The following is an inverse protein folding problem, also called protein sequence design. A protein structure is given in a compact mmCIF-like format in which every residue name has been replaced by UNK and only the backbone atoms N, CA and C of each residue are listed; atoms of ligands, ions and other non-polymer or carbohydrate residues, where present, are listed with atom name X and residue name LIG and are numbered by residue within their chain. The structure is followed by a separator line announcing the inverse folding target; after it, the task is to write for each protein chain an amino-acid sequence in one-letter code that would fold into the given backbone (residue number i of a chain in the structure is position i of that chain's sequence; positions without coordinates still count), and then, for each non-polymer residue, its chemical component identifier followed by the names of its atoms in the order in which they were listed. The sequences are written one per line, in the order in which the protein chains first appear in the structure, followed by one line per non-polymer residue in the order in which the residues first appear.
data_IF_015574186636
#
_entry.id   IF_015574186636
#
_cell.length_a   1.000
_cell.length_b   1.000
_cell.length_c   1.000
_cell.angle_alpha   90.00
_cell.angle_beta   90.00
_cell.angle_gamma   90.00
#
_symmetry.space_group_name_H-M   'P 1'
#
loop_
_entity.id
_entity.type
_entity.pdbx_description
1 polymer ?
#
# COMPACT_ATOMS: atom_id res chain seq x y z
N UNK A 1 28.34 -1.21 -23.45
CA UNK A 1 27.95 -2.10 -22.60
C UNK A 1 29.41 -2.87 -22.27
N UNK A 2 29.40 -2.88 -20.85
CA UNK A 2 30.46 -3.53 -19.90
C UNK A 2 30.81 -3.08 -18.18
N UNK A 3 29.10 -3.42 -17.18
CA UNK A 3 29.17 -3.18 -15.97
C UNK A 3 28.46 -4.03 -15.54
N UNK A 4 28.28 -5.37 -15.84
CA UNK A 4 27.98 -6.36 -15.46
C UNK A 4 29.00 -7.48 -14.88
N UNK A 5 30.31 -7.18 -14.97
CA UNK A 5 31.49 -7.46 -14.29
C UNK A 5 31.33 -7.49 -12.96
N UNK A 6 31.25 -6.55 -12.32
CA UNK A 6 31.45 -5.70 -10.69
C UNK A 6 30.66 -6.31 -10.14
N UNK A 7 29.10 -6.64 -10.00
CA UNK A 7 28.41 -7.34 -9.08
C UNK A 7 28.29 -8.86 -9.10
N UNK A 8 29.26 -9.61 -9.92
CA UNK A 8 29.79 -10.90 -9.65
C UNK A 8 31.16 -11.06 -8.63
N UNK A 9 31.70 -9.65 -8.69
CA UNK A 9 33.18 -9.93 -7.09
C UNK A 9 32.89 -9.26 -6.00
N UNK A 10 31.35 -9.50 -5.71
CA UNK A 10 30.49 -9.51 -4.27
C UNK A 10 31.22 -10.72 -3.63
N UNK A 11 32.72 -10.18 -2.88
CA UNK A 11 32.87 -11.14 -2.08
C UNK A 11 32.34 -11.41 -0.53
N UNK A 12 30.97 -12.08 -0.77
CA UNK A 12 30.58 -12.50 0.51
C UNK A 12 31.27 -12.36 1.07
N UNK A 13 31.66 -12.23 2.47
CA UNK A 13 32.47 -12.30 4.10
C UNK A 13 32.44 -14.23 4.31
N UNK A 14 33.42 -14.80 3.96
CA UNK A 14 33.88 -16.24 3.95
C UNK A 14 33.12 -16.68 5.14
N UNK A 15 31.83 -17.57 4.97
CA UNK A 15 30.68 -18.24 5.85
C UNK A 15 30.95 -19.16 7.10
N UNK A 16 31.94 -18.94 8.35
CA UNK A 16 31.24 -19.60 9.60
C UNK A 16 29.93 -19.46 9.72
N UNK A 17 29.33 -20.71 10.72
CA UNK A 17 28.05 -20.47 11.41
C UNK A 17 27.10 -19.27 11.88
N UNK A 18 28.15 -18.34 12.19
CA UNK A 18 27.09 -16.99 12.54
C UNK A 18 27.16 -16.21 11.45
N UNK A 19 27.59 -16.40 10.56
CA UNK A 19 27.41 -15.38 9.21
C UNK A 19 26.19 -15.99 8.57
N UNK A 20 25.56 -17.43 8.56
CA UNK A 20 25.19 -18.04 7.64
C UNK A 20 23.63 -17.85 8.88
N UNK A 21 23.82 -17.69 9.95
CA UNK A 21 22.34 -17.50 11.18
C UNK A 21 22.16 -16.06 11.19
N UNK A 22 23.25 -14.82 10.90
CA UNK A 22 22.83 -13.90 10.51
C UNK A 22 22.27 -13.65 9.53
N UNK A 23 22.51 -14.25 8.13
CA UNK A 23 21.56 -14.24 7.14
C UNK A 23 20.27 -14.33 7.33
N UNK A 24 19.84 -15.99 7.90
CA UNK A 24 18.87 -16.13 8.09
C UNK A 24 17.80 -15.56 8.85
N UNK A 25 18.11 -15.23 10.04
CA UNK A 25 17.49 -13.63 10.79
C UNK A 25 17.37 -12.96 10.21
N UNK A 26 18.08 -12.37 9.64
CA UNK A 26 17.88 -11.18 8.80
C UNK A 26 16.44 -11.23 7.46
N UNK A 27 16.76 -12.27 6.69
CA UNK A 27 16.22 -13.05 5.42
C UNK A 27 14.35 -13.18 6.31
N UNK A 28 14.85 -14.15 7.16
CA UNK A 28 13.41 -14.49 8.13
C UNK A 28 12.83 -13.30 8.90
N UNK A 29 13.78 -12.11 9.46
CA UNK A 29 12.86 -11.40 10.18
C UNK A 29 12.37 -10.60 8.97
N UNK A 30 12.69 -10.07 7.93
CA UNK A 30 12.39 -9.41 6.85
C UNK A 30 11.25 -10.06 6.44
N UNK A 31 11.00 -11.32 5.74
CA UNK A 31 9.47 -11.99 5.39
C UNK A 31 8.63 -12.26 6.48
N UNK A 32 9.20 -12.63 7.52
CA UNK A 32 7.91 -12.28 8.73
C UNK A 32 7.33 -10.70 8.82
N UNK A 33 8.44 -10.03 8.84
CA UNK A 33 7.55 -8.51 8.76
C UNK A 33 6.67 -8.19 7.92
N UNK A 34 7.32 -8.79 6.38
CA UNK A 34 6.70 -8.38 5.30
C UNK A 34 5.31 -8.94 5.03
N UNK A 35 5.27 -10.37 5.60
CA UNK A 35 3.71 -11.02 5.61
C UNK A 35 2.64 -10.27 6.44
N UNK A 36 3.41 -10.15 7.93
CA UNK A 36 2.13 -9.74 8.70
C UNK A 36 1.93 -7.83 8.65
N UNK A 37 2.90 -6.91 7.59
CA UNK A 37 2.48 -5.55 7.18
C UNK A 37 1.48 -5.85 5.60
N UNK A 38 1.43 -7.52 5.15
CA UNK A 38 0.68 -7.29 3.75
C UNK A 38 -0.54 -7.82 4.04
N UNK A 39 -1.58 -7.63 4.85
CA UNK A 39 -2.92 -7.63 5.13
C UNK A 39 -3.19 -6.24 5.59
N UNK A 40 -4.55 -6.07 4.82
CA UNK A 40 -5.51 -5.13 5.60
C UNK A 40 -6.70 -5.32 5.28
N UNK A 41 -7.52 -4.37 6.63
CA UNK A 41 -9.32 -4.65 6.77
C UNK A 41 -9.72 -4.00 5.75
N UNK A 42 -10.87 -3.68 4.89
CA UNK A 42 -12.08 -2.95 4.74
C UNK A 42 -13.33 -3.06 5.64
N UNK A 43 -12.98 -1.92 5.97
CA UNK A 43 -14.56 -1.81 7.40
C UNK A 43 -15.94 -1.97 6.75
N UNK A 44 -17.01 -2.37 7.15
CA UNK A 44 -18.26 -2.59 5.80
C UNK A 44 -19.00 -1.10 5.91
N UNK A 45 -19.30 -0.81 4.68
CA UNK A 45 -19.63 0.53 4.25
C UNK A 45 -18.74 1.40 3.82
N UNK A 46 -16.72 0.53 3.53
CA UNK A 46 -16.15 0.94 2.93
C UNK A 46 -15.63 0.65 1.60
N UNK A 47 -14.79 1.20 0.93
CA UNK A 47 -14.11 0.59 -0.22
C UNK A 47 -12.78 0.99 -0.33
N UNK A 48 -12.15 0.19 -0.50
CA UNK A 48 -10.74 0.51 -0.48
C UNK A 48 -9.93 0.17 -1.94
N UNK A 49 -9.13 1.43 -2.36
CA UNK A 49 -7.94 1.55 -4.10
C UNK A 49 -6.71 1.44 -3.55
N UNK A 50 -6.36 0.80 -4.37
CA UNK A 50 -4.75 0.32 -3.93
C UNK A 50 -3.28 1.23 -5.02
N UNK A 51 -2.95 2.31 -4.24
CA UNK A 51 -2.38 2.88 -5.17
C UNK A 51 -0.64 2.21 -4.87
N UNK A 52 -0.20 1.62 -6.19
CA UNK A 52 1.37 0.91 -6.42
C UNK A 52 1.86 2.59 -7.06
N UNK A 53 3.21 2.00 -6.22
CA UNK A 53 4.09 3.35 -6.20
C UNK A 53 4.77 3.41 -7.67
N UNK A 54 5.22 1.87 -8.14
CA UNK A 54 5.51 1.83 -10.23
C UNK A 54 5.02 2.68 -10.95
N UNK A 55 3.09 2.11 -10.62
CA UNK A 55 2.21 2.09 -11.43
C UNK A 55 0.98 3.39 -11.30
N UNK A 56 0.70 3.39 -10.52
CA UNK A 56 0.22 4.29 -9.78
C UNK A 56 -1.65 3.52 -9.31
N UNK A 57 -2.44 4.38 -10.00
CA UNK A 57 -3.87 3.66 -8.95
C UNK A 57 -3.91 2.65 -9.86
N UNK A 58 -4.28 1.67 -8.97
CA UNK A 58 -4.99 -0.03 -9.49
C UNK A 58 -6.43 0.64 -10.09
N UNK A 59 -7.01 -0.05 -10.94
CA UNK A 59 -7.73 -0.48 -11.44
C UNK A 59 -9.11 -0.63 -11.02
N UNK A 60 -8.93 -1.82 -10.16
CA UNK A 60 -9.55 -2.45 -9.04
C UNK A 60 -10.10 -2.29 -7.80
N UNK A 61 -11.21 -1.66 -7.40
CA UNK A 61 -11.63 -1.47 -6.50
C UNK A 61 -11.95 -2.36 -5.36
N UNK A 62 -11.43 -2.65 -4.26
CA UNK A 62 -11.80 -3.80 -3.43
C UNK A 62 -12.67 -3.82 -2.59
N UNK A 63 -13.87 -4.48 -2.10
CA UNK A 63 -14.92 -3.97 -1.36
C UNK A 63 -14.82 -4.61 -0.05
N UNK A 64 -15.33 -4.71 1.12
CA UNK A 64 -15.53 -5.12 2.44
C UNK A 64 -14.79 -6.66 2.47
N UNK A 65 -13.21 -6.76 3.38
CA UNK A 65 -13.27 -7.85 3.97
C UNK A 65 -11.24 -7.50 3.97
N UNK A 66 -10.99 -8.69 4.28
CA UNK A 66 -9.05 -8.75 4.65
C UNK A 66 -8.54 -8.65 3.49
N UNK A 67 -8.01 -8.13 2.19
CA UNK A 67 -7.02 -8.42 1.30
C UNK A 67 -5.51 -8.19 1.67
N UNK A 68 -4.82 -8.61 0.33
CA UNK A 68 -3.75 -8.77 0.66
C UNK A 68 -3.18 -7.37 -0.23
N UNK A 69 -1.64 -6.72 0.11
CA UNK A 69 -1.09 -5.86 -0.49
C UNK A 69 0.41 -6.13 -0.36
N UNK A 70 1.30 -5.62 -1.41
CA UNK A 70 2.53 -5.54 -0.98
C UNK A 70 3.35 -4.58 -0.33
N UNK A 71 3.58 -4.85 0.91
CA UNK A 71 4.38 -3.61 1.80
C UNK A 71 5.24 -2.83 1.30
N UNK A 72 4.94 -1.67 1.45
CA UNK A 72 6.27 -0.50 1.03
C UNK A 72 5.51 0.20 -0.69
N UNK A 73 5.02 -0.95 -1.55
CA UNK A 73 4.72 -0.88 -3.10
C UNK A 73 3.20 -0.35 -2.86
N UNK A 74 2.54 -0.90 -2.52
CA UNK A 74 1.00 -0.34 -2.48
C UNK A 74 0.57 0.20 -0.88
N UNK A 75 -0.49 1.04 -1.20
CA UNK A 75 -0.83 1.84 -0.23
C UNK A 75 -2.93 2.00 -0.47
N UNK A 76 -2.95 1.19 0.40
CA UNK A 76 -4.45 1.05 0.55
C UNK A 76 -5.02 2.50 0.71
N UNK A 77 -6.01 2.96 0.02
CA UNK A 77 -6.95 4.23 0.36
C UNK A 77 -8.24 3.81 0.47
N UNK A 78 -8.68 3.42 1.74
CA UNK A 78 -10.26 3.53 2.49
C UNK A 78 -10.94 4.70 2.16
N UNK A 79 -12.19 4.45 1.84
CA UNK A 79 -12.93 5.68 1.58
C UNK A 79 -14.30 5.36 1.79
N UNK A 80 -14.92 6.26 2.34
CA UNK A 80 -16.55 5.93 2.62
C UNK A 80 -17.02 5.80 0.91
N UNK A 81 -18.33 4.85 0.94
CA UNK A 81 -19.01 4.94 -0.03
C UNK A 81 -20.47 5.09 0.30
N UNK A 82 -20.45 5.29 1.88
CA UNK A 82 -22.46 5.77 2.02
C UNK A 82 -22.32 7.10 1.51
N UNK A 83 -23.19 7.47 1.17
CA UNK A 83 -24.17 8.33 0.58
C UNK A 83 -24.54 9.98 2.40
N UNK A 84 -23.97 10.99 1.79
CA UNK A 84 -23.96 12.00 2.89
C UNK A 84 -24.63 13.10 1.88
N UNK A 85 -25.72 13.73 3.20
CA UNK A 85 -26.76 14.94 2.28
C UNK A 85 -24.76 15.97 2.23
N UNK A 86 -24.75 16.23 1.04
CA UNK A 86 -24.33 17.97 1.08
C UNK A 86 -25.31 18.95 0.60
N UNK A 87 -25.47 19.57 2.28
CA UNK A 87 -25.76 21.12 1.40
C UNK A 87 -25.16 22.36 1.15
N UNK A 88 -25.91 22.29 -0.40
CA UNK A 88 -25.31 23.42 -0.61
C UNK A 88 -25.95 24.84 -1.02
N UNK A 89 -25.28 25.70 0.09
CA UNK A 89 -25.91 26.83 0.26
C UNK A 89 -25.93 27.77 -0.64
N UNK A 90 -26.81 28.41 -1.58
CA UNK A 90 -27.17 29.37 -2.69
C UNK A 90 -27.25 30.51 -1.86
N UNK A 91 -25.73 31.84 -2.08
CA UNK A 91 -26.21 33.28 -2.19
C UNK A 91 -27.04 34.16 -2.58
N UNK A 92 -27.49 32.98 -3.75
CA UNK A 92 -28.77 33.84 -4.86
C UNK A 92 -29.79 34.11 -4.51
N UNK A 93 -30.09 35.52 -4.35
CA UNK A 93 -31.23 35.57 -3.45
C UNK A 93 -32.64 34.89 -4.42
N UNK A 94 -33.73 34.39 -3.80
CA UNK A 94 -34.77 33.92 -4.72
C UNK A 94 -35.43 34.91 -6.07
N UNK A 95 -35.98 34.21 -7.04
CA UNK A 95 -36.77 35.10 -7.58
C UNK A 95 -38.17 35.69 -7.05
N UNK A 96 -38.40 35.57 -5.75
CA UNK A 96 -39.12 36.42 -5.25
C UNK A 96 -37.97 37.88 -4.23
N UNK A 97 -37.36 37.90 -4.46
CA UNK A 97 -36.24 38.48 -4.05
C UNK A 97 -36.10 38.67 -2.89
N UNK A 98 -36.41 37.46 -1.46
CA UNK A 98 -35.93 37.10 -0.64
C UNK A 98 -34.61 36.77 -0.38
N UNK A 99 -33.96 36.70 0.87
CA UNK A 99 -32.45 36.35 1.19
C UNK A 99 -33.07 35.86 2.99
#
# INVERSE_FOLDING_TARGET
MNNLNSLRNVKLPAGGPANALLKVAVLGGLSLYGAMNSLYNVEGGHRAIIFNRIVGVKEKVYPEGTHLMIPWFDRPIIYDVRARPHLVDSTSGSRDLQM
#
